data_IF_386686190227
#
_entry.id   IF_386686190227
#
_cell.length_a   1.000
_cell.length_b   1.000
_cell.length_c   1.000
_cell.angle_alpha   90.00
_cell.angle_beta   90.00
_cell.angle_gamma   90.00
#
_symmetry.space_group_name_H-M   'P 1'
#
loop_
_entity.id
_entity.type
_entity.pdbx_description
1 polymer ?
#
# COMPACT_ATOMS: atom_id res chain seq x y z
N UNK A 1 11.71 -5.96 11.89
CA UNK A 1 11.09 -5.31 10.78
C UNK A 1 11.46 -3.84 10.97
N UNK A 2 11.70 -2.89 10.69
CA UNK A 2 12.02 -1.31 11.09
C UNK A 2 10.16 -1.10 9.98
N UNK A 3 9.54 -0.11 10.84
CA UNK A 3 7.90 0.54 10.40
C UNK A 3 8.60 1.32 8.89
N UNK A 4 10.10 1.55 8.65
CA UNK A 4 10.31 2.59 7.31
C UNK A 4 10.07 0.90 6.17
N UNK A 5 10.91 0.01 6.60
CA UNK A 5 11.17 -1.03 5.45
C UNK A 5 9.60 -1.38 5.31
N UNK A 6 8.70 -2.38 6.52
CA UNK A 6 7.77 -2.38 5.95
C UNK A 6 6.78 -1.15 5.21
N UNK A 7 6.49 -0.19 5.67
CA UNK A 7 6.08 0.60 4.61
C UNK A 7 6.18 0.85 3.27
N UNK A 8 7.79 1.04 2.76
CA UNK A 8 8.40 0.62 1.45
C UNK A 8 8.08 -0.53 0.96
N UNK A 9 8.24 -1.70 1.65
CA UNK A 9 7.90 -3.22 0.86
C UNK A 9 6.25 -2.97 0.36
N UNK A 10 5.52 -2.45 1.49
CA UNK A 10 4.28 -2.60 1.19
C UNK A 10 3.54 -1.84 -0.13
N UNK A 11 4.44 -0.68 -0.21
CA UNK A 11 4.33 -0.08 -1.58
C UNK A 11 4.73 -0.82 -2.49
N UNK A 12 5.44 -1.34 -2.55
CA UNK A 12 6.17 -2.47 -3.75
C UNK A 12 5.39 -3.68 -3.67
N UNK A 13 4.35 -3.97 -3.19
CA UNK A 13 3.70 -5.39 -2.92
C UNK A 13 2.28 -4.48 -3.82
N UNK A 14 1.91 -3.59 -3.31
CA UNK A 14 0.41 -2.50 -4.21
C UNK A 14 1.23 -2.40 -5.59
N UNK A 15 2.42 -1.89 -5.99
CA UNK A 15 2.66 -1.83 -7.53
C UNK A 15 2.94 -2.61 -8.16
N UNK A 16 3.33 -3.83 -7.99
CA UNK A 16 3.18 -4.64 -8.77
C UNK A 16 2.06 -5.50 -8.80
N UNK A 17 1.37 -5.40 -7.79
CA UNK A 17 -0.19 -5.99 -7.58
C UNK A 17 -1.03 -5.40 -9.24
N UNK A 18 -1.28 -6.86 -9.93
CA UNK A 18 -1.78 -6.69 -11.39
C UNK A 18 -3.81 -6.59 -11.10
N UNK A 19 -3.64 -7.15 -9.83
CA UNK A 19 -5.55 -7.09 -9.03
C UNK A 19 -5.41 -6.63 -7.59
N UNK A 20 -6.56 -6.47 -6.75
CA UNK A 20 -6.46 -6.30 -5.79
C UNK A 20 -6.23 -7.74 -4.39
N UNK A 21 -5.44 -6.89 -3.57
CA UNK A 21 -5.16 -7.82 -2.26
C UNK A 21 -5.70 -7.27 -0.89
N UNK A 22 -6.08 -8.59 -0.43
CA UNK A 22 -6.52 -8.00 0.49
C UNK A 22 -5.63 -7.47 1.66
N UNK A 23 -6.09 -7.46 2.72
CA UNK A 23 -5.37 -7.21 4.06
C UNK A 23 -4.68 -8.41 4.70
N UNK A 24 -4.99 -9.36 4.51
CA UNK A 24 -4.88 -10.89 5.18
C UNK A 24 -3.67 -11.22 4.21
N UNK A 25 -3.63 -10.92 2.47
CA UNK A 25 -2.17 -11.65 2.10
C UNK A 25 -1.50 -10.74 2.10
N UNK A 26 -1.71 -9.23 2.29
CA UNK A 26 -0.37 -8.57 2.58
C UNK A 26 -0.02 -8.68 4.52
N UNK A 27 -0.57 -9.27 4.92
CA UNK A 27 -0.25 -9.33 6.31
C UNK A 27 0.85 -10.47 6.26
N UNK A 28 0.63 -11.97 5.01
CA UNK A 28 1.04 -12.96 5.18
C UNK A 28 2.49 -13.16 4.64
N UNK A 29 2.60 -11.89 3.33
CA UNK A 29 3.38 -11.16 2.54
C UNK A 29 4.51 -10.59 3.55
N UNK A 30 4.16 -9.67 4.40
CA UNK A 30 5.13 -8.70 5.47
C UNK A 30 5.24 -9.49 6.87
N UNK A 31 4.63 -10.90 7.04
CA UNK A 31 4.84 -11.74 8.29
C UNK A 31 3.94 -10.37 9.27
N UNK A 32 3.25 -9.87 9.23
CA UNK A 32 2.40 -9.34 10.52
C UNK A 32 0.83 -9.45 10.86
N UNK A 33 0.65 -8.98 11.69
CA UNK A 33 -0.84 -8.96 11.23
C UNK A 33 -1.60 -8.20 10.76
N UNK A 34 -3.36 -8.16 10.31
CA UNK A 34 -4.22 -7.45 9.51
C UNK A 34 -4.14 -5.96 9.90
N UNK A 35 -4.38 -6.19 11.34
CA UNK A 35 -4.49 -4.64 12.02
C UNK A 35 -3.00 -3.78 11.62
N UNK A 36 -1.99 -4.72 11.64
CA UNK A 36 -0.60 -3.69 11.40
C UNK A 36 -0.47 -2.80 9.60
N UNK A 37 -0.95 -3.95 8.91
CA UNK A 37 -1.20 -3.70 7.63
C UNK A 37 -2.48 -2.91 7.66
N UNK A 38 -3.69 -2.39 8.07
CA UNK A 38 -4.60 -1.42 7.92
C UNK A 38 -4.16 -0.11 8.92
N UNK A 39 -3.30 -0.43 9.50
CA UNK A 39 -2.35 1.35 10.25
C UNK A 39 -1.57 1.42 9.67
N UNK A 40 -0.83 1.02 8.54
CA UNK A 40 0.40 1.44 8.05
C UNK A 40 -0.40 1.83 6.52
N UNK A 41 -1.58 1.19 5.80
CA UNK A 41 -2.07 1.65 4.79
C UNK A 41 -2.88 2.89 5.03
N UNK A 42 -3.73 3.24 6.18
CA UNK A 42 -3.68 4.24 6.93
C UNK A 42 -2.87 5.58 6.63
N UNK A 43 -1.39 5.10 7.36
CA UNK A 43 -0.16 6.32 7.30
C UNK A 43 -0.60 6.53 6.04
N UNK A 44 -0.03 5.45 4.73
CA UNK A 44 0.06 5.84 3.57
C UNK A 44 -0.57 6.71 3.07
N UNK A 45 -1.93 6.64 2.87
CA UNK A 45 -3.13 7.30 2.74
C UNK A 45 -3.02 8.93 3.48
N UNK A 46 -2.89 8.80 4.95
CA UNK A 46 -2.25 10.17 5.15
C UNK A 46 -0.96 10.99 4.68
N UNK A 47 0.00 9.99 3.82
CA UNK A 47 0.84 10.79 3.21
C UNK A 47 0.58 10.63 1.59
N UNK A 48 -0.06 10.99 1.43
CA UNK A 48 -0.72 10.97 0.08
C UNK A 48 -0.51 10.12 -1.17
N UNK A 49 -0.01 8.79 -0.51
CA UNK A 49 0.30 7.82 -1.61
C UNK A 49 -1.06 7.34 -1.73
N UNK A 50 -1.17 6.89 -3.70
CA UNK A 50 -2.56 6.66 -4.51
C UNK A 50 -3.03 5.30 -4.19
N UNK A 51 -3.30 4.83 -3.18
CA UNK A 51 -3.86 3.50 -2.47
C UNK A 51 -5.44 4.03 -2.47
N UNK A 52 -6.23 2.38 -3.28
CA UNK A 52 -7.42 2.69 -3.27
C UNK A 52 -7.65 1.20 -2.43
N UNK A 53 -9.16 1.53 -1.78
CA UNK A 53 -9.63 0.20 -0.78
C UNK A 53 -9.61 0.47 0.46
N UNK A 54 -10.34 -0.15 1.38
CA UNK A 54 -11.31 -0.06 2.41
C UNK A 54 -10.84 -1.27 3.61
N UNK A 55 -10.66 -0.79 4.46
CA UNK A 55 -10.38 -2.41 5.31
C UNK A 55 -11.53 -3.42 5.60
N UNK A 56 -10.98 -4.41 5.51
CA UNK A 56 -12.67 -5.53 4.92
C UNK A 56 -12.63 -5.85 3.42
N UNK A 57 -12.15 -5.04 3.28
CA UNK A 57 -12.28 -5.52 1.15
C UNK A 57 -10.98 -6.09 0.54
N UNK A 58 -10.49 -4.65 -0.05
CA UNK A 58 -9.27 -4.89 -0.61
C UNK A 58 -8.21 -3.45 -1.11
N UNK A 59 -6.69 -3.67 -1.58
CA UNK A 59 -6.60 -2.91 -1.98
C UNK A 59 -5.60 -2.66 -3.68
N UNK A 60 -5.67 -1.54 -3.95
CA UNK A 60 -5.27 -1.25 -5.14
C UNK A 60 -4.35 -0.21 -5.21
N UNK A 61 -3.41 -0.33 -6.26
CA UNK A 61 -2.29 1.21 -6.41
C UNK A 61 -3.05 1.64 -7.18
N UNK A 62 -3.31 3.06 -7.75
CA UNK A 62 -4.15 4.00 -8.75
C UNK A 62 -3.30 3.66 -9.72
N UNK A 63 -3.15 3.07 -11.12
CA UNK A 63 -2.09 3.65 -12.37
C UNK A 63 -2.32 4.68 -12.55
N UNK A 64 -0.96 5.33 -12.44
CA UNK A 64 -1.36 6.66 -13.21
C UNK A 64 -0.81 7.92 -12.29
N UNK A 65 -0.31 7.65 -10.77
CA UNK A 65 0.56 8.88 -10.42
C UNK A 65 1.81 8.87 -10.83
N UNK A 66 2.06 9.38 -12.53
CA UNK A 66 3.13 10.17 -12.75
C UNK A 66 3.07 11.25 -12.06
N UNK A 67 4.28 11.57 -11.40
CA UNK A 67 4.55 13.09 -11.26
C UNK A 67 3.99 13.60 -12.92
N UNK A 68 3.44 15.20 -12.57
CA UNK A 68 3.15 15.57 -13.83
C UNK A 68 4.46 16.10 -14.23
N UNK A 69 5.20 15.87 -15.89
CA UNK A 69 6.33 16.27 -15.76
C UNK A 69 6.75 17.63 -15.70
N UNK A 70 7.26 17.71 -14.76
CA UNK A 70 8.03 19.60 -15.18
C UNK A 70 8.21 19.54 -16.34
N UNK A 71 7.56 20.43 -16.84
CA UNK A 71 7.58 21.56 -17.87
C UNK A 71 8.26 22.37 -17.14
N UNK A 72 10.00 22.59 -17.16
CA UNK A 72 10.78 23.54 -17.17
C UNK A 72 11.16 23.56 -18.49
#
# INVERSE_FOLDING_TARGET
MRRADRLFELIQILRRARASITAAQLAEKLEVTPRTVYRDIATLMAMRVPIEGAAGVCYIMRPGYDLPPLMF
#
